data_IF_464288137905
#
_entry.id   IF_464288137905
#
_cell.length_a   1.000
_cell.length_b   1.000
_cell.length_c   1.000
_cell.angle_alpha   90.00
_cell.angle_beta   90.00
_cell.angle_gamma   90.00
#
_symmetry.space_group_name_H-M   'P 1'
#
loop_
_entity.id
_entity.type
_entity.pdbx_description
1 polymer ?
#
# COMPACT_ATOMS: atom_id res chain seq x y z
N UNK A 1 -7.21 12.50 6.67
CA UNK A 1 -7.68 11.12 7.34
C UNK A 1 -6.60 10.36 7.88
N UNK A 2 -5.50 10.24 7.38
CA UNK A 2 -4.16 8.94 8.33
C UNK A 2 -3.66 10.07 9.19
N UNK A 3 -3.91 11.24 9.49
CA UNK A 3 -2.84 11.80 10.53
C UNK A 3 -1.29 12.16 9.49
N UNK A 4 -0.86 12.14 10.58
CA UNK A 4 0.56 12.63 10.22
C UNK A 4 1.28 11.56 9.61
N UNK A 5 1.93 11.56 8.61
CA UNK A 5 2.96 10.65 7.51
C UNK A 5 3.88 11.10 7.32
N UNK A 6 4.54 11.99 8.05
CA UNK A 6 6.08 12.94 7.62
C UNK A 6 6.92 11.86 8.07
N UNK A 7 8.10 11.77 7.20
CA UNK A 7 9.32 10.75 7.38
C UNK A 7 8.79 9.49 7.28
N UNK A 8 7.38 9.03 7.02
CA UNK A 8 6.74 7.34 6.97
C UNK A 8 7.42 6.69 5.85
N UNK A 9 7.96 5.58 6.30
CA UNK A 9 8.01 4.77 5.11
C UNK A 9 7.11 4.03 4.70
N UNK A 10 6.42 4.03 3.41
CA UNK A 10 5.40 3.55 2.51
C UNK A 10 5.39 2.79 2.05
N UNK A 11 4.69 1.85 1.64
CA UNK A 11 4.72 0.32 0.72
C UNK A 11 3.36 0.51 -0.14
N UNK A 12 2.91 0.52 -1.24
CA UNK A 12 2.01 1.12 -1.94
C UNK A 12 2.07 -0.49 -2.80
N UNK A 13 1.05 -1.44 -2.28
CA UNK A 13 1.06 -2.85 -2.66
C UNK A 13 0.32 -2.91 -4.14
N UNK A 14 -0.46 -2.59 -4.56
CA UNK A 14 -1.37 -2.35 -5.44
C UNK A 14 -1.45 -0.70 -6.04
N UNK A 15 -0.14 -0.04 -6.66
CA UNK A 15 0.22 1.18 -6.92
C UNK A 15 -0.23 1.42 -8.06
N UNK A 16 -0.55 1.08 -8.77
CA UNK A 16 -1.59 1.10 -10.15
C UNK A 16 -0.82 2.06 -10.95
N UNK A 17 -1.15 3.65 -10.92
CA UNK A 17 -0.50 4.67 -11.42
C UNK A 17 0.36 6.01 -10.18
N UNK A 18 -0.11 5.39 -9.12
CA UNK A 18 0.98 5.46 -7.88
C UNK A 18 0.29 6.94 -6.90
N UNK A 19 -1.19 7.16 -7.43
CA UNK A 19 -1.99 8.11 -6.71
C UNK A 19 -1.48 8.46 -5.15
N UNK A 20 -1.90 7.22 -4.59
CA UNK A 20 -1.91 7.11 -3.13
C UNK A 20 -0.25 7.44 -2.40
N UNK A 21 0.82 6.36 -3.06
CA UNK A 21 2.18 6.75 -2.47
C UNK A 21 2.50 8.17 -2.57
N UNK A 22 1.95 8.59 -3.93
CA UNK A 22 2.61 9.76 -4.59
C UNK A 22 2.03 10.83 -3.32
N UNK A 23 0.83 10.58 -3.09
CA UNK A 23 0.11 11.55 -1.78
C UNK A 23 0.93 11.12 -0.34
N UNK A 24 1.10 10.57 -0.14
CA UNK A 24 2.00 10.67 0.81
C UNK A 24 3.10 11.00 1.19
N UNK A 25 4.05 10.90 -0.16
CA UNK A 25 5.21 11.58 -0.19
C UNK A 25 5.08 13.10 -0.35
N UNK A 26 3.81 13.43 -0.72
CA UNK A 26 3.40 14.75 -1.02
C UNK A 26 3.77 15.49 0.47
N UNK A 27 2.65 14.81 0.86
CA UNK A 27 2.42 15.01 2.47
C UNK A 27 3.73 14.76 3.91
N UNK A 28 4.56 14.49 2.87
CA UNK A 28 5.66 14.56 3.64
C UNK A 28 6.79 13.12 4.19
N UNK A 29 6.01 11.66 3.52
CA UNK A 29 6.43 10.63 3.82
C UNK A 29 7.82 10.69 3.53
N UNK A 30 9.10 9.94 4.48
CA UNK A 30 10.23 10.01 3.65
C UNK A 30 10.41 9.14 2.74
N UNK A 31 9.80 7.95 2.31
CA UNK A 31 10.22 7.37 1.31
C UNK A 31 8.86 6.56 0.86
N UNK A 32 8.62 5.89 -0.22
CA UNK A 32 7.97 5.06 -0.86
C UNK A 32 8.14 4.48 -1.63
N UNK A 33 7.42 2.67 -1.15
CA UNK A 33 7.85 1.51 -2.47
C UNK A 33 6.70 1.57 -3.07
N UNK A 34 6.13 1.26 -4.37
CA UNK A 34 5.88 1.14 -4.80
C UNK A 34 5.74 -0.01 -5.82
N UNK A 35 4.50 -1.29 -5.73
CA UNK A 35 4.54 -1.98 -6.16
C UNK A 35 3.48 -2.44 -7.70
N UNK A 36 4.11 -2.71 -8.89
CA UNK A 36 3.02 -2.79 -9.82
C UNK A 36 3.05 -4.03 -10.60
N UNK A 37 2.02 -5.00 -11.09
CA UNK A 37 2.55 -5.99 -12.02
C UNK A 37 2.19 -5.61 -13.33
N UNK A 38 1.64 -5.10 -13.36
CA UNK A 38 0.97 -4.30 -15.10
C UNK A 38 1.90 -3.10 -15.27
N UNK A 39 2.47 -3.99 -16.61
CA UNK A 39 3.76 -2.99 -17.41
C UNK A 39 3.09 -1.52 -17.52
N UNK A 40 1.81 -1.65 -18.48
CA UNK A 40 1.24 -0.04 -18.38
C UNK A 40 1.19 1.00 -17.09
N UNK A 41 0.66 0.27 -16.71
CA UNK A 41 0.45 1.06 -15.08
C UNK A 41 1.80 1.44 -14.32
N UNK A 42 3.05 0.77 -14.37
CA UNK A 42 4.17 0.89 -14.00
C UNK A 42 4.65 2.06 -14.82
N UNK A 43 4.53 2.18 -16.07
CA UNK A 43 5.21 3.25 -16.94
C UNK A 43 4.74 4.17 -16.75
N UNK A 44 3.62 4.29 -16.59
CA UNK A 44 3.06 5.89 -16.04
C UNK A 44 3.39 5.93 -14.62
N UNK A 45 3.20 5.57 -13.75
CA UNK A 45 3.49 5.61 -12.62
C UNK A 45 5.39 6.24 -12.30
N UNK A 46 6.10 5.71 -13.24
CA UNK A 46 7.84 6.11 -13.38
C UNK A 46 7.22 7.21 -13.93
N UNK A 47 6.71 7.79 -15.38
CA UNK A 47 6.62 9.09 -15.66
C UNK A 47 5.99 9.96 -14.84
N UNK A 48 5.16 9.80 -13.90
CA UNK A 48 4.57 10.13 -13.26
C UNK A 48 5.64 10.83 -12.01
N UNK A 49 6.61 9.80 -11.45
CA UNK A 49 7.34 10.12 -10.29
C UNK A 49 8.51 10.85 -10.96
N UNK A 50 8.69 11.05 -12.46
CA UNK A 50 9.63 11.91 -13.18
C UNK A 50 8.98 13.31 -13.38
N UNK A 51 7.78 13.32 -13.67
CA UNK A 51 7.31 14.78 -13.92
C UNK A 51 7.05 15.64 -12.59
N UNK A 52 7.07 14.82 -11.21
CA UNK A 52 6.70 15.27 -10.16
C UNK A 52 8.05 15.91 -9.58
N UNK A 53 9.03 15.28 -10.20
CA UNK A 53 10.61 15.08 -9.63
C UNK A 53 11.31 14.21 -8.21
N UNK A 54 9.99 13.47 -8.54
CA UNK A 54 10.21 12.33 -7.55
C UNK A 54 11.37 11.64 -7.62
N UNK A 55 12.85 11.46 -7.18
CA UNK A 55 13.89 10.59 -7.00
C UNK A 55 13.78 9.41 -6.69
N UNK A 56 14.78 8.15 -7.23
CA UNK A 56 15.27 7.12 -6.24
C UNK A 56 15.45 7.17 -5.01
N UNK A 57 15.85 7.94 -4.02
CA UNK A 57 16.08 8.75 -2.62
C UNK A 57 14.51 8.62 -2.21
N UNK A 58 13.70 8.76 -3.10
CA UNK A 58 12.51 8.76 -2.34
C UNK A 58 11.40 7.84 -2.56
N UNK A 59 11.54 7.51 -3.90
CA UNK A 59 10.43 6.38 -4.77
C UNK A 59 11.40 5.72 -5.14
N UNK A 60 10.82 3.71 -4.83
CA UNK A 60 11.21 2.81 -5.62
C UNK A 60 9.76 2.28 -6.31
N UNK A 61 10.25 2.16 -7.75
CA UNK A 61 9.27 0.91 -8.25
C UNK A 61 9.87 -0.33 -8.85
N UNK A 62 8.89 -1.53 -7.98
CA UNK A 62 9.15 -2.92 -8.08
C UNK A 62 7.62 -3.13 -9.09
N UNK A 63 8.50 -3.48 -10.44
CA UNK A 63 7.64 -4.37 -11.23
C UNK A 63 7.14 -5.96 -10.90
N UNK A 64 6.44 -6.44 -10.35
CA UNK A 64 6.31 -7.66 -9.48
C UNK A 64 5.09 -7.62 -9.02
N UNK A 65 4.91 -8.85 -8.90
CA UNK A 65 3.85 -9.42 -8.42
C UNK A 65 3.36 -9.49 -6.93
N UNK A 66 2.17 -9.11 -6.59
CA UNK A 66 2.18 -8.91 -5.18
C UNK A 66 3.31 -9.85 -4.01
N UNK A 67 2.31 -10.95 -4.27
CA UNK A 67 2.96 -11.96 -3.16
C UNK A 67 4.72 -11.94 -3.37
N UNK A 68 5.35 -11.95 -4.53
CA UNK A 68 7.11 -12.25 -4.57
C UNK A 68 7.69 -11.09 -4.14
N UNK A 69 6.25 -9.58 -4.57
CA UNK A 69 7.05 -8.67 -3.48
C UNK A 69 7.05 -8.97 -2.26
N UNK A 70 5.74 -9.36 -1.50
CA UNK A 70 6.03 -9.21 -0.19
C UNK A 70 6.57 -10.37 0.23
N UNK A 71 6.96 -11.69 -0.40
CA UNK A 71 8.00 -12.53 0.18
C UNK A 71 9.50 -11.80 0.13
N UNK A 72 10.09 -11.04 -0.56
CA UNK A 72 11.32 -10.06 -1.03
C UNK A 72 11.37 -9.51 0.08
N UNK A 73 10.28 -8.25 0.25
CA UNK A 73 10.47 -7.44 1.41
C UNK A 73 10.26 -8.54 2.69
N UNK A 74 9.92 -9.50 3.40
CA UNK A 74 10.28 -10.02 4.54
C UNK A 74 11.64 -11.05 4.94
N UNK A 75 11.97 -11.20 3.37
CA UNK A 75 13.19 -11.79 3.35
C UNK A 75 14.54 -11.29 3.49
N UNK A 76 14.45 -9.84 3.17
CA UNK A 76 15.18 -8.18 3.30
C UNK A 76 15.05 -7.39 4.66
N UNK A 77 14.10 -8.10 5.42
CA UNK A 77 13.76 -7.65 6.75
C UNK A 77 12.89 -6.50 7.15
N UNK A 78 12.61 -6.04 5.68
CA UNK A 78 12.09 -4.67 4.95
C UNK A 78 10.34 -3.72 5.92
N UNK A 79 10.66 -3.02 6.37
CA UNK A 79 9.40 -2.83 7.48
C UNK A 79 8.93 -1.68 6.95
N UNK A 80 7.57 -1.17 7.48
CA UNK A 80 6.87 0.16 7.26
C UNK A 80 5.97 0.39 8.10
N UNK A 81 5.66 2.32 8.08
CA UNK A 81 4.91 2.69 8.38
C UNK A 81 3.38 2.42 8.73
N UNK A 82 3.19 2.52 6.75
CA UNK A 82 2.08 2.72 6.31
C UNK A 82 2.35 2.05 5.45
N UNK A 83 1.19 0.71 4.58
CA UNK A 83 0.61 0.13 4.17
C UNK A 83 -0.76 0.41 3.23
N UNK A 84 -0.61 0.61 2.22
CA UNK A 84 -1.80 0.58 1.22
C UNK A 84 -2.09 -0.61 0.17
N UNK A 85 -3.50 -0.73 0.35
CA UNK A 85 -3.70 -2.36 0.13
C UNK A 85 -4.93 -1.70 -1.17
N UNK A 86 -5.51 -1.53 -2.30
CA UNK A 86 -5.84 -1.44 -3.30
C UNK A 86 -5.97 -2.44 -4.31
N UNK A 87 -6.20 -4.06 -4.42
CA UNK A 87 -6.40 -5.29 -5.12
C UNK A 87 -7.13 -4.46 -6.22
N UNK A 88 -7.11 -5.29 -7.74
CA UNK A 88 -7.79 -5.08 -8.33
C UNK A 88 -9.36 -5.29 -8.46
N UNK A 89 -9.88 -4.61 -9.29
CA UNK A 89 -11.52 -5.33 -9.05
C UNK A 89 -11.72 -6.42 -9.09
N UNK A 90 -12.75 -6.70 -8.16
CA UNK A 90 -13.61 -8.34 -8.09
C UNK A 90 -12.37 -9.42 -6.98
N UNK A 91 -11.31 -8.45 -6.97
CA UNK A 91 -9.85 -9.71 -6.22
C UNK A 91 -9.80 -9.76 -4.63
N UNK A 92 -10.29 -8.42 -4.46
CA UNK A 92 -9.80 -7.76 -3.22
C UNK A 92 -10.48 -9.11 -2.02
N UNK A 93 -11.16 -9.76 -1.97
CA UNK A 93 -11.61 -10.63 -0.82
C UNK A 93 -11.13 -11.76 -0.97
N UNK A 94 -9.97 -12.35 -2.14
CA UNK A 94 -9.08 -13.37 -2.46
C UNK A 94 -8.01 -12.97 -1.37
N UNK A 95 -7.38 -11.87 -1.23
CA UNK A 95 -6.01 -11.21 -0.75
C UNK A 95 -6.07 -11.46 0.93
N UNK A 96 -7.07 -11.60 1.54
CA UNK A 96 -7.51 -11.70 2.85
C UNK A 96 -6.14 -12.37 3.83
N UNK A 97 -6.49 -13.19 3.31
CA UNK A 97 -5.80 -14.67 3.74
C UNK A 97 -4.46 -14.59 3.82
N UNK A 98 -3.93 -14.13 2.37
CA UNK A 98 -2.36 -13.80 2.34
C UNK A 98 -1.70 -12.93 3.15
N UNK A 99 -2.31 -11.88 3.25
CA UNK A 99 -2.31 -10.37 3.67
C UNK A 99 -1.89 -10.82 5.36
N UNK A 100 -2.74 -11.12 5.78
CA UNK A 100 -2.86 -11.26 6.82
C UNK A 100 -1.58 -12.20 7.73
N UNK A 101 -1.29 -13.06 6.66
CA UNK A 101 0.00 -14.02 7.16
C UNK A 101 1.14 -13.14 6.76
N UNK A 102 1.21 -12.08 5.75
CA UNK A 102 2.33 -11.60 5.43
C UNK A 102 2.64 -10.06 5.80
N UNK A 103 1.67 -9.50 5.83
CA UNK A 103 1.81 -7.92 6.14
C UNK A 103 2.59 -8.18 8.05
N UNK A 104 1.96 -8.61 9.10
CA UNK A 104 2.97 -8.34 10.24
C UNK A 104 4.18 -7.96 10.68
N UNK A 105 4.64 -9.19 9.68
CA UNK A 105 6.65 -9.10 9.42
C UNK A 105 7.15 -8.00 9.19
N UNK A 106 6.48 -6.77 8.50
CA UNK A 106 6.51 -5.66 7.59
C UNK A 106 6.10 -4.34 7.79
N UNK A 107 5.17 -4.72 9.38
CA UNK A 107 4.86 -3.60 9.81
C UNK A 107 5.65 -3.19 11.26
N UNK A 108 6.08 -2.02 11.03
CA UNK A 108 6.14 -1.30 12.58
C UNK A 108 5.34 -1.17 13.20
N UNK A 109 5.79 -1.14 14.80
CA UNK A 109 5.08 -0.74 15.82
C UNK A 109 3.89 0.34 15.66
N UNK A 110 2.51 1.05 15.71
CA UNK A 110 1.78 1.54 15.14
C UNK A 110 1.62 1.68 13.58
N UNK A 111 2.17 0.73 12.97
CA UNK A 111 2.19 1.43 11.35
C UNK A 111 0.41 0.89 11.31
N UNK A 112 0.09 1.32 10.43
CA UNK A 112 -1.45 1.65 9.68
C UNK A 112 -1.57 1.01 8.35
N UNK A 113 -2.27 -0.32 7.80
CA UNK A 113 -2.92 -0.44 6.71
C UNK A 113 -3.99 -0.08 6.10
N UNK A 114 -3.95 0.50 5.32
CA UNK A 114 -5.42 1.19 4.61
C UNK A 114 -5.34 0.48 3.24
N UNK A 115 -7.09 -0.17 3.88
CA UNK A 115 -7.41 -1.09 2.25
C UNK A 115 -8.50 -0.94 1.75
N UNK A 116 -8.45 -0.45 0.71
CA UNK A 116 -9.61 0.18 0.22
C UNK A 116 -10.19 -1.13 -0.82
N UNK A 117 -11.68 -1.71 -0.60
CA UNK A 117 -12.34 -2.69 -1.56
C UNK A 117 -13.97 -2.61 -1.69
N UNK A 118 -13.99 -3.71 -2.17
CA UNK A 118 -15.48 -3.41 -2.59
C UNK A 118 -16.50 -3.13 -1.86
N UNK A 119 -17.94 -2.62 -1.00
CA UNK A 119 -18.06 -3.14 0.02
C UNK A 119 -19.03 -4.25 0.02
N UNK A 120 -19.21 -5.01 -0.92
CA UNK A 120 -20.06 -5.93 -0.90
C UNK A 120 -19.12 -7.94 -1.07
N UNK A 121 -17.93 -6.79 -1.17
CA UNK A 121 -17.32 -8.22 -0.91
C UNK A 121 -15.56 -7.69 -0.40
N UNK A 122 -15.80 -7.43 0.89
CA UNK A 122 -14.44 -6.67 1.59
C UNK A 122 -13.48 -7.47 2.20
N UNK A 123 -12.15 -7.29 1.70
CA UNK A 123 -10.64 -7.36 1.80
C UNK A 123 -10.84 -7.61 3.21
N UNK A 124 -10.46 -8.78 4.24
CA UNK A 124 -10.89 -9.24 5.39
C UNK A 124 -9.79 -9.45 5.83
N UNK A 125 -8.71 -8.87 6.63
CA UNK A 125 -7.53 -8.61 7.24
C UNK A 125 -7.99 -9.26 8.92
N UNK A 126 -6.99 -10.03 9.18
CA UNK A 126 -6.88 -10.34 11.04
C UNK A 126 -6.47 -9.23 11.73
N UNK A 127 -6.39 -8.13 12.05
CA UNK A 127 -5.95 -6.74 12.46
C UNK A 127 -6.93 -5.79 13.17
N UNK A 128 -6.90 -4.99 14.10
CA UNK A 128 -7.73 -4.22 14.32
C UNK A 128 -8.26 -3.24 13.05
N UNK A 129 -9.44 -2.96 13.50
CA UNK A 129 -9.97 -1.69 12.73
C UNK A 129 -10.37 -0.43 13.26
N UNK A 130 -8.93 0.37 12.63
CA UNK A 130 -9.03 1.70 13.65
C UNK A 130 -10.45 2.61 13.37
N UNK A 131 -10.47 2.74 11.88
CA UNK A 131 -11.42 3.61 11.33
C UNK A 131 -12.13 2.78 9.97
N UNK A 132 -13.24 2.76 9.59
CA UNK A 132 -13.87 2.76 8.43
C UNK A 132 -14.63 3.59 7.73
N UNK A 133 -14.48 3.82 6.55
CA UNK A 133 -14.93 4.79 5.57
C UNK A 133 -16.27 3.63 4.80
N UNK A 134 -17.10 4.68 4.28
CA UNK A 134 -18.05 3.70 3.35
C UNK A 134 -18.12 5.01 2.27
N UNK A 135 -18.03 4.77 0.86
CA UNK A 135 -17.93 5.78 -0.30
C UNK A 135 -18.78 4.97 -1.36
N UNK A 136 -20.31 5.02 -1.52
CA UNK A 136 -20.83 4.31 -2.28
C UNK A 136 -20.36 2.75 -2.34
N UNK A 137 -19.89 1.85 -3.41
CA UNK A 137 -19.82 0.72 -3.59
C UNK A 137 -18.07 0.44 -2.64
N UNK A 138 -17.40 1.73 -2.24
CA UNK A 138 -16.31 1.15 -1.86
C UNK A 138 -16.04 1.49 -0.13
N UNK A 139 -15.10 0.68 0.01
CA UNK A 139 -15.25 1.04 1.59
C UNK A 139 -13.64 0.76 2.01
N UNK A 140 -13.69 1.68 2.70
CA UNK A 140 -11.81 2.03 3.46
C UNK A 140 -11.83 1.58 4.74
N UNK A 141 -10.60 0.78 4.80
CA UNK A 141 -10.83 0.82 6.46
C UNK A 141 -9.49 0.88 7.18
N UNK A 142 -8.69 1.38 7.74
CA UNK A 142 -7.64 1.68 7.92
C UNK A 142 -7.48 0.26 9.21
N UNK A 143 -6.39 -0.21 9.23
CA UNK A 143 -6.07 -1.30 10.36
C UNK A 143 -4.61 -0.42 11.22
N UNK A 144 -4.91 -1.07 12.50
CA UNK A 144 -3.65 -0.52 13.27
C UNK A 144 -2.65 -1.65 13.20
N UNK A 145 -1.56 -2.00 13.65
CA UNK A 145 -0.48 -2.89 14.24
C UNK A 145 -0.05 -2.29 15.54
N UNK A 146 -0.33 -3.35 16.15
CA UNK A 146 0.26 -3.16 18.05
C UNK A 146 1.63 -3.33 18.01
#
# INVERSE_FOLDING_TARGET
>A
MLGDVEEAQVLDLFAGTGALGIEALSRGAGRAVFVESDRGAARVLEANLRELGIGPAQAEVRRRDAIVALRSAREHEETYDLVFVDPPYGQAHEWGPELSMALPSLLRPAARVVVESDRRTPLELQAEIERERRYGDTTIRIHRHR
#
